data_IF_470930849815
#
_entry.id   IF_470930849815
#
_cell.length_a   1.000
_cell.length_b   1.000
_cell.length_c   1.000
_cell.angle_alpha   90.00
_cell.angle_beta   90.00
_cell.angle_gamma   90.00
#
_symmetry.space_group_name_H-M   'P 1'
#
loop_
_entity.id
_entity.type
_entity.pdbx_description
1 polymer ?
#
# COMPACT_ATOMS: atom_id res chain seq x y z
N UNK A 1 -30.25 -25.20 -25.38
CA UNK A 1 -30.07 -24.28 -26.88
C UNK A 1 -31.01 -23.32 -26.26
N UNK A 2 -30.37 -21.92 -26.26
CA UNK A 2 -29.36 -21.02 -26.64
C UNK A 2 -28.63 -20.38 -25.49
N UNK A 3 -27.32 -20.94 -24.82
CA UNK A 3 -26.36 -19.91 -25.12
C UNK A 3 -26.39 -18.33 -25.08
N UNK A 4 -26.34 -17.33 -23.41
CA UNK A 4 -26.44 -15.86 -23.90
C UNK A 4 -24.80 -15.56 -23.39
N UNK A 5 -23.68 -15.53 -23.85
CA UNK A 5 -22.28 -14.67 -23.27
C UNK A 5 -22.20 -13.95 -22.17
N UNK A 6 -21.90 -14.09 -21.06
CA UNK A 6 -21.57 -13.48 -19.87
C UNK A 6 -20.09 -12.95 -20.49
N UNK A 7 -20.23 -12.49 -21.49
CA UNK A 7 -18.63 -11.74 -21.41
C UNK A 7 -18.58 -10.12 -21.65
N UNK A 8 -19.73 -9.59 -20.58
CA UNK A 8 -19.12 -8.22 -20.95
C UNK A 8 -19.34 -7.30 -19.35
N UNK A 9 -18.50 -7.75 -18.69
CA UNK A 9 -18.33 -7.25 -16.90
C UNK A 9 -16.53 -7.33 -16.87
N UNK A 10 -16.03 -7.52 -17.78
CA UNK A 10 -14.58 -7.37 -17.58
C UNK A 10 -14.16 -6.05 -17.92
N UNK A 11 -14.08 -5.49 -16.76
CA UNK A 11 -13.44 -3.92 -16.77
C UNK A 11 -12.11 -4.66 -16.18
N UNK A 12 -11.39 -4.54 -17.74
CA UNK A 12 -9.58 -4.72 -17.48
C UNK A 12 -9.12 -3.99 -16.12
N UNK A 13 -8.19 -4.17 -15.19
CA UNK A 13 -7.15 -3.78 -14.34
C UNK A 13 -6.16 -2.78 -14.82
N UNK A 14 -6.61 -1.95 -15.49
CA UNK A 14 -5.79 -0.94 -15.93
C UNK A 14 -6.22 0.50 -15.88
N UNK A 15 -7.25 0.64 -15.09
CA UNK A 15 -7.27 2.20 -15.60
C UNK A 15 -7.89 2.61 -13.82
N UNK A 16 -7.25 2.33 -12.70
CA UNK A 16 -7.30 3.45 -11.33
C UNK A 16 -5.87 4.33 -11.16
N UNK A 17 -7.02 5.74 -11.15
CA UNK A 17 -6.10 6.81 -11.05
C UNK A 17 -6.25 8.23 -12.36
N UNK A 18 -7.29 7.75 -12.78
CA UNK A 18 -7.74 8.68 -13.83
C UNK A 18 -8.07 10.08 -13.16
N UNK A 19 -8.16 11.21 -13.38
CA UNK A 19 -8.65 12.32 -12.72
C UNK A 19 -10.43 12.25 -12.85
N UNK A 20 -10.88 11.25 -13.84
CA UNK A 20 -12.64 11.46 -13.75
C UNK A 20 -12.97 10.27 -12.54
N UNK A 21 -12.54 9.45 -11.98
CA UNK A 21 -13.10 8.67 -10.73
C UNK A 21 -12.03 8.75 -9.08
N UNK A 22 -11.45 9.19 -9.66
CA UNK A 22 -10.03 9.12 -8.30
C UNK A 22 -9.82 8.32 -7.74
N UNK A 23 -10.18 7.62 -6.78
CA UNK A 23 -10.10 6.29 -5.87
C UNK A 23 -10.52 5.67 -5.84
N UNK A 24 -11.80 5.96 -6.18
CA UNK A 24 -13.39 5.42 -6.62
C UNK A 24 -14.87 5.86 -5.44
N UNK A 25 -15.62 4.75 -6.02
CA UNK A 25 -16.65 5.85 -5.10
C UNK A 25 -16.44 4.75 -3.81
N UNK A 26 -16.79 5.71 -2.52
CA UNK A 26 -17.50 4.89 -1.40
C UNK A 26 -17.75 4.48 -0.82
N UNK A 27 -17.32 2.84 -0.62
CA UNK A 27 -18.39 1.94 -0.08
C UNK A 27 -17.84 1.80 1.53
N UNK A 28 -19.25 2.42 2.53
CA UNK A 28 -19.21 2.64 3.80
C UNK A 28 -18.94 1.68 4.35
N UNK A 29 -19.61 0.52 4.11
CA UNK A 29 -19.67 -0.91 4.35
C UNK A 29 -18.09 -1.67 4.70
N UNK A 30 -17.53 -1.46 3.57
CA UNK A 30 -16.41 -1.76 3.80
C UNK A 30 -15.15 -1.58 4.31
N UNK A 31 -15.61 -0.23 5.49
CA UNK A 31 -14.76 0.56 6.51
C UNK A 31 -14.92 -0.23 7.72
N UNK A 32 -15.73 -0.90 8.19
CA UNK A 32 -16.10 -1.88 9.53
C UNK A 32 -15.97 -3.34 9.36
N UNK A 33 -14.76 -3.73 8.85
CA UNK A 33 -14.67 -5.32 8.80
C UNK A 33 -14.05 -6.02 9.97
N UNK A 34 -14.58 -6.59 10.43
CA UNK A 34 -14.07 -7.43 11.69
C UNK A 34 -13.12 -9.25 10.91
N UNK A 35 -11.77 -8.85 10.82
CA UNK A 35 -10.74 -9.72 10.35
C UNK A 35 -11.47 -11.73 10.98
N UNK A 36 -11.91 -11.57 12.10
CA UNK A 36 -12.43 -12.88 12.60
C UNK A 36 -13.04 -13.24 12.08
N UNK A 37 -14.10 -12.55 11.40
CA UNK A 37 -15.94 -13.34 11.44
C UNK A 37 -15.96 -13.10 9.53
N UNK A 38 -15.27 -12.14 8.94
CA UNK A 38 -14.94 -11.97 7.45
C UNK A 38 -13.95 -12.49 6.55
N UNK A 39 -12.76 -12.99 7.06
CA UNK A 39 -11.75 -12.71 6.76
C UNK A 39 -11.31 -11.15 6.00
N UNK A 40 -11.37 -10.69 6.29
CA UNK A 40 -11.64 -9.37 5.81
C UNK A 40 -11.10 -8.27 6.90
N UNK A 41 -10.19 -7.24 7.07
CA UNK A 41 -9.60 -6.53 7.59
C UNK A 41 -9.67 -5.20 7.53
N UNK A 42 -9.64 -4.55 8.45
CA UNK A 42 -8.90 -2.72 8.65
C UNK A 42 -8.35 -2.85 9.25
N UNK A 43 -6.74 -2.29 9.09
CA UNK A 43 -5.87 -1.87 9.48
C UNK A 43 -5.47 -0.59 10.01
N UNK A 44 -5.05 0.06 10.46
CA UNK A 44 -4.91 1.71 10.97
C UNK A 44 -3.02 1.69 11.31
N UNK A 45 -2.35 2.48 10.92
CA UNK A 45 -1.06 3.38 11.20
C UNK A 45 -1.26 4.56 11.40
N UNK A 46 -1.68 5.22 12.20
CA UNK A 46 -1.59 6.93 12.24
C UNK A 46 -0.97 7.65 12.86
N UNK A 47 -0.20 9.08 12.32
CA UNK A 47 0.18 9.34 12.57
C UNK A 47 1.50 9.54 13.13
N UNK A 48 2.06 8.70 11.88
CA UNK A 48 3.18 8.41 12.44
C UNK A 48 4.44 9.17 11.58
N UNK A 49 5.39 9.68 12.45
CA UNK A 49 6.78 10.67 12.13
C UNK A 49 7.66 10.05 11.13
N UNK A 50 7.75 10.56 10.09
CA UNK A 50 8.85 10.13 9.00
C UNK A 50 9.56 10.78 8.71
N UNK A 51 11.00 11.14 9.02
CA UNK A 51 12.13 11.49 8.76
C UNK A 51 13.04 12.03 7.41
N UNK A 52 13.40 12.84 6.86
CA UNK A 52 14.02 12.83 5.16
C UNK A 52 14.97 11.32 4.82
N UNK A 53 14.45 10.39 4.32
CA UNK A 53 15.87 9.48 4.19
C UNK A 53 14.92 8.39 5.16
N UNK A 54 14.15 8.29 5.82
CA UNK A 54 13.27 6.82 6.95
C UNK A 54 12.76 6.09 6.09
N UNK A 55 12.64 4.87 6.31
CA UNK A 55 11.78 4.50 5.96
C UNK A 55 11.05 3.63 6.79
N UNK A 56 9.68 3.21 7.19
CA UNK A 56 8.74 2.97 7.82
C UNK A 56 8.15 1.74 7.03
N UNK A 57 8.04 0.40 7.95
CA UNK A 57 7.94 -1.02 7.58
C UNK A 57 6.88 -1.76 8.30
N UNK A 58 5.87 -1.65 7.49
CA UNK A 58 4.54 -2.63 8.29
C UNK A 58 4.60 -4.24 7.64
N UNK A 59 4.15 -4.88 8.40
CA UNK A 59 4.35 -6.60 8.18
C UNK A 59 2.36 -6.54 7.77
N UNK A 60 1.83 -7.15 7.10
CA UNK A 60 0.74 -7.95 6.54
C UNK A 60 0.74 -9.35 6.07
N UNK A 61 0.45 -10.15 7.18
CA UNK A 61 0.05 -11.41 6.73
C UNK A 61 -1.36 -11.95 6.17
N UNK A 62 -0.61 -12.97 5.32
CA UNK A 62 -2.66 -12.63 4.11
C UNK A 62 -3.11 -14.29 4.43
N UNK A 63 -4.70 -14.31 4.20
CA UNK A 63 -4.73 -15.60 5.12
C UNK A 63 -4.84 -16.44 4.00
N UNK A 64 -4.05 -18.07 4.50
CA UNK A 64 -4.27 -19.11 3.83
C UNK A 64 -5.91 -19.88 3.63
N UNK A 65 -6.29 -19.24 4.76
CA UNK A 65 -7.87 -20.34 4.96
C UNK A 65 -9.55 -19.17 4.80
N UNK A 66 -9.08 -18.40 3.84
CA UNK A 66 -10.15 -17.35 3.13
C UNK A 66 -9.65 -17.67 1.90
N UNK A 67 -10.79 -17.76 0.68
CA UNK A 67 -10.92 -17.92 -0.67
C UNK A 67 -9.93 -16.43 -1.19
N UNK A 68 -8.82 -16.25 -1.38
CA UNK A 68 -8.17 -15.63 -1.89
C UNK A 68 -9.07 -14.70 -3.65
N UNK A 69 -9.91 -15.56 -3.89
CA UNK A 69 -10.86 -15.05 -5.17
C UNK A 69 -11.53 -14.00 -4.77
N UNK A 70 -12.29 -13.94 -3.73
CA UNK A 70 -13.55 -13.00 -2.81
C UNK A 70 -12.84 -11.65 -3.12
N UNK A 71 -11.74 -11.22 -2.52
CA UNK A 71 -11.32 -9.72 -2.49
C UNK A 71 -9.86 -9.10 -2.70
N UNK A 72 -9.60 -7.99 -2.93
CA UNK A 72 -8.34 -7.18 -3.02
C UNK A 72 -7.50 -6.76 -2.12
N UNK A 73 -6.71 -6.70 -2.01
CA UNK A 73 -5.55 -6.16 -0.53
C UNK A 73 -5.51 -4.80 -0.93
N UNK A 74 -5.17 -4.10 -0.48
CA UNK A 74 -5.35 -2.74 -0.65
C UNK A 74 -4.17 -2.31 0.73
N UNK A 75 -3.19 -0.89 0.14
CA UNK A 75 -2.70 -0.23 0.93
C UNK A 75 -2.96 1.26 0.44
N UNK A 76 -3.29 2.11 1.33
CA UNK A 76 -3.30 3.28 1.24
C UNK A 76 -2.65 4.23 1.96
N UNK A 77 -1.33 4.93 1.44
CA UNK A 77 -0.76 5.74 1.97
C UNK A 77 -1.53 7.43 1.85
N UNK A 78 -1.76 8.08 3.12
CA UNK A 78 -2.13 9.91 2.98
C UNK A 78 -1.22 10.58 4.01
N UNK A 79 -0.94 11.50 3.51
CA UNK A 79 0.00 12.60 4.25
C UNK A 79 -0.57 14.09 4.48
N UNK A 80 -1.11 14.98 5.11
CA UNK A 80 -1.38 15.99 5.07
C UNK A 80 -0.13 16.69 5.07
N UNK A 81 0.40 17.53 3.51
CA UNK A 81 1.74 17.87 3.35
C UNK A 81 1.69 19.73 3.41
N UNK A 82 2.81 20.03 3.34
CA UNK A 82 2.89 21.31 3.51
C UNK A 82 2.45 22.56 2.95
N UNK A 83 1.91 23.63 3.13
CA UNK A 83 1.57 24.21 2.08
C UNK A 83 2.77 24.83 0.81
N UNK A 84 2.37 24.90 -0.42
CA UNK A 84 3.24 24.90 -1.05
C UNK A 84 3.38 26.77 -1.50
N UNK A 85 4.81 27.48 -1.61
CA UNK A 85 4.93 28.76 -2.47
C UNK A 85 3.75 28.46 -3.54
N UNK A 86 3.48 30.27 -3.82
CA UNK A 86 2.91 30.55 -4.92
C UNK A 86 3.56 30.55 -6.01
N UNK A 87 2.94 29.98 -7.20
CA UNK A 87 3.96 30.17 -8.44
C UNK A 87 4.99 28.94 -8.57
N UNK A 88 5.02 28.10 -7.61
CA UNK A 88 5.73 26.75 -8.21
C UNK A 88 4.62 25.66 -8.65
N UNK A 89 5.49 24.89 -9.89
CA UNK A 89 5.37 24.17 -10.88
C UNK A 89 4.50 22.62 -10.43
N UNK A 90 5.22 22.26 -9.20
CA UNK A 90 5.21 21.01 -8.59
C UNK A 90 4.27 21.58 -6.78
N UNK A 91 3.32 21.09 -6.60
CA UNK A 91 2.39 21.77 -5.42
C UNK A 91 3.06 20.85 -4.10
N UNK A 92 3.79 19.44 -4.42
CA UNK A 92 4.27 18.75 -3.26
C UNK A 92 5.50 19.45 -2.66
N UNK A 93 5.49 19.56 -1.47
CA UNK A 93 6.48 19.76 -0.83
C UNK A 93 7.65 18.66 -0.32
N UNK A 94 6.89 17.74 0.54
CA UNK A 94 7.04 16.73 0.82
C UNK A 94 6.51 15.33 0.33
N UNK A 95 7.38 14.70 -0.02
CA UNK A 95 7.53 13.92 -0.84
C UNK A 95 8.08 12.18 -0.40
N UNK A 96 6.69 11.38 0.21
CA UNK A 96 7.16 10.12 0.68
C UNK A 96 6.57 9.44 -0.76
N UNK A 97 7.17 8.14 -0.41
CA UNK A 97 6.41 6.93 -1.15
C UNK A 97 6.09 5.93 -0.75
N UNK A 98 5.21 5.21 -1.01
CA UNK A 98 4.18 3.80 -0.70
C UNK A 98 5.38 2.94 -1.97
N UNK A 99 5.93 1.78 -1.46
CA UNK A 99 6.34 0.74 -2.21
C UNK A 99 5.89 -0.61 -1.09
N UNK A 100 5.45 -1.93 -1.89
CA UNK A 100 4.41 -2.85 -1.31
C UNK A 100 5.53 -3.95 -2.16
N UNK A 101 6.21 -4.99 -1.03
CA UNK A 101 6.81 -5.74 -1.57
C UNK A 101 5.72 -7.25 -0.71
N UNK A 102 5.10 -8.24 -2.02
CA UNK A 102 5.23 -10.03 -1.59
C UNK A 102 6.55 -10.30 -0.88
N UNK A 103 6.66 -11.81 -0.48
CA UNK A 103 7.68 -12.36 -0.03
C UNK A 103 7.77 -13.24 -1.52
N UNK A 104 6.89 -13.27 -2.28
CA UNK A 104 7.28 -14.07 -3.81
C UNK A 104 8.11 -13.51 -4.31
N UNK A 105 8.63 -12.05 -4.07
CA UNK A 105 9.51 -10.78 -4.37
C UNK A 105 8.77 -9.99 -5.65
N UNK A 106 7.50 -10.07 -5.86
CA UNK A 106 6.91 -9.11 -6.75
C UNK A 106 6.75 -7.81 -6.01
N UNK A 107 7.17 -6.75 -6.94
CA UNK A 107 7.02 -5.18 -6.48
C UNK A 107 5.78 -4.66 -6.76
N UNK A 108 5.36 -3.83 -6.08
CA UNK A 108 3.93 -2.81 -6.65
C UNK A 108 4.72 -1.66 -5.74
N UNK A 109 4.40 -0.47 -6.43
CA UNK A 109 4.32 1.12 -6.21
C UNK A 109 3.02 1.88 -5.87
N UNK A 110 2.94 2.83 -5.61
CA UNK A 110 1.85 3.59 -5.01
C UNK A 110 1.53 4.30 -6.56
N UNK A 111 0.62 4.27 -6.67
CA UNK A 111 -0.63 4.49 -7.68
C UNK A 111 -0.18 3.32 -9.13
N UNK A 112 0.32 2.53 -8.88
CA UNK A 112 0.38 1.64 -10.27
C UNK A 112 1.59 1.98 -11.10
N UNK A 113 2.51 2.56 -11.15
CA UNK A 113 3.85 2.94 -11.43
C UNK A 113 4.94 2.06 -11.75
N UNK A 114 6.12 2.33 -12.69
CA UNK A 114 6.77 1.40 -12.56
C UNK A 114 7.87 1.98 -11.35
N UNK A 115 7.38 3.10 -11.11
CA UNK A 115 8.49 3.93 -10.29
C UNK A 115 7.87 4.76 -9.60
N UNK A 116 8.32 5.46 -7.85
CA UNK A 116 7.77 6.33 -6.79
C UNK A 116 7.07 7.23 -7.73
N UNK A 117 5.78 7.56 -7.08
CA UNK A 117 4.92 8.80 -6.99
C UNK A 117 5.48 9.79 -6.83
N UNK A 118 5.98 11.25 -7.61
CA UNK A 118 6.26 12.42 -7.05
C UNK A 118 5.59 13.30 -7.25
N UNK A 119 4.23 13.20 -6.77
CA UNK A 119 3.10 13.84 -7.33
C UNK A 119 1.74 13.92 -6.17
N UNK A 120 1.51 13.12 -6.05
CA UNK A 120 0.13 12.99 -5.38
C UNK A 120 0.80 12.52 -3.35
N UNK A 121 -0.12 13.26 -2.70
CA UNK A 121 -0.28 13.14 -1.17
C UNK A 121 -1.18 12.02 -0.96
N UNK A 122 -1.14 11.15 -2.14
CA UNK A 122 -2.01 9.86 -1.72
C UNK A 122 -1.99 8.74 -2.71
N UNK A 123 -1.13 7.47 -1.87
CA UNK A 123 -0.64 6.69 -3.15
C UNK A 123 -1.06 5.21 -2.36
N UNK A 124 -1.78 5.15 -3.16
CA UNK A 124 -2.44 3.27 -3.30
C UNK A 124 -1.53 2.56 -3.58
N UNK A 125 -1.45 1.40 -3.27
CA UNK A 125 -1.57 -0.30 -3.86
C UNK A 125 -2.92 -1.16 -3.81
N UNK A 126 -3.01 -1.69 -5.20
CA UNK A 126 -4.31 -2.20 -5.09
C UNK A 126 -3.71 -3.78 -5.63
N UNK A 127 -3.75 -4.80 -4.90
CA UNK A 127 -3.62 -6.05 -5.31
C UNK A 127 -5.21 -7.31 -5.66
N UNK A 128 -5.22 -6.83 -6.65
CA UNK A 128 -6.40 -7.75 -7.21
C UNK A 128 -6.23 -9.05 -6.37
N UNK A 129 -7.38 -9.98 -6.01
CA UNK A 129 -7.73 -11.19 -5.51
C UNK A 129 -6.82 -11.96 -6.20
N UNK A 130 -6.81 -11.89 -7.53
CA UNK A 130 -6.71 -13.42 -8.67
C UNK A 130 -4.99 -13.02 -8.43
N UNK A 131 -4.40 -11.90 -8.12
CA UNK A 131 -3.07 -11.64 -8.06
C UNK A 131 -2.25 -12.24 -6.65
N UNK A 132 -3.38 -12.46 -5.63
CA UNK A 132 -3.02 -13.11 -4.26
C UNK A 132 -2.91 -14.54 -4.24
N UNK A 133 -1.76 -14.85 -3.62
CA UNK A 133 -1.38 -16.45 -3.30
C UNK A 133 -1.25 -16.81 -1.91
N UNK A 134 -1.82 -18.18 -1.22
CA UNK A 134 -1.80 -18.14 -0.24
C UNK A 134 -0.43 -18.72 0.24
N UNK A 135 -0.22 -17.92 1.58
CA UNK A 135 1.57 -17.74 1.94
C UNK A 135 1.85 -16.83 1.81
N UNK A 136 1.74 -15.98 0.81
CA UNK A 136 2.13 -14.95 0.47
C UNK A 136 1.83 -13.13 1.34
N UNK A 137 3.04 -13.31 2.31
CA UNK A 137 3.26 -11.97 3.30
C UNK A 137 3.48 -10.75 2.47
N UNK A 138 3.03 -9.94 2.59
CA UNK A 138 3.11 -8.42 2.23
C UNK A 138 4.26 -7.61 2.79
N UNK A 139 5.02 -6.85 3.22
CA UNK A 139 6.01 -5.54 3.39
C UNK A 139 5.47 -4.35 2.72
N UNK A 140 4.93 -3.54 3.49
CA UNK A 140 4.54 -2.09 3.17
C UNK A 140 5.63 -1.41 3.63
N UNK A 141 6.09 -0.74 2.54
CA UNK A 141 7.42 0.51 3.10
C UNK A 141 6.46 1.72 2.52
N UNK A 142 6.60 2.78 3.82
CA UNK A 142 6.84 4.28 3.64
C UNK A 142 7.98 4.96 3.86
N UNK A 143 8.57 5.56 2.60
CA UNK A 143 9.74 5.83 2.27
C UNK A 143 9.75 7.60 2.33
N UNK A 144 10.71 8.21 3.63
CA UNK A 144 10.71 9.57 3.03
C UNK A 144 11.39 10.31 2.31
N UNK A 145 11.25 9.89 0.71
CA UNK A 145 11.97 10.41 -0.03
C UNK A 145 12.80 11.47 -0.13
N UNK A 146 11.75 12.63 0.20
CA UNK A 146 12.05 13.81 0.19
C UNK A 146 11.36 14.71 0.84
N UNK A 147 12.07 15.07 2.44
CA UNK A 147 11.00 15.34 3.32
C UNK A 147 11.71 17.01 3.76
N UNK A 148 12.25 18.11 2.68
CA UNK A 148 12.69 19.30 2.94
C UNK A 148 11.97 20.12 4.38
N UNK A 149 10.43 19.29 4.68
CA UNK A 149 10.41 19.68 6.26
C UNK A 149 9.99 18.92 6.97
N UNK A 150 10.74 18.64 8.12
CA UNK A 150 10.54 17.59 8.57
C UNK A 150 10.52 17.30 10.41
N UNK A 151 9.37 16.57 11.08
CA UNK A 151 9.28 15.25 10.33
C UNK A 151 7.76 15.35 9.56
N UNK A 152 7.72 15.15 8.49
CA UNK A 152 5.72 14.47 7.81
C UNK A 152 5.66 13.51 8.71
N UNK A 153 4.26 13.48 8.98
CA UNK A 153 3.22 12.27 9.54
C UNK A 153 2.17 11.85 8.51
N UNK A 154 2.17 10.52 8.29
CA UNK A 154 1.54 10.18 7.48
C UNK A 154 0.57 8.91 8.47
N UNK A 155 -0.19 8.51 7.78
CA UNK A 155 -1.59 7.64 7.88
C UNK A 155 -1.35 6.46 6.84
N UNK A 156 -0.81 5.15 7.31
CA UNK A 156 -1.04 3.94 6.85
C UNK A 156 -2.63 2.96 6.44
N UNK A 157 -3.29 2.87 5.85
CA UNK A 157 -4.30 1.98 5.63
C UNK A 157 -4.16 0.61 5.08
N UNK A 158 -4.82 -0.51 5.41
CA UNK A 158 -4.53 -1.45 4.77
C UNK A 158 -5.94 -2.41 4.68
N UNK A 159 -6.56 -2.43 3.97
CA UNK A 159 -7.75 -2.98 3.63
C UNK A 159 -7.73 -4.43 2.87
N UNK A 160 -9.18 -5.52 3.01
CA UNK A 160 -9.05 -6.45 2.43
C UNK A 160 -8.62 -7.74 2.93
N UNK A 161 -8.03 -8.59 2.18
CA UNK A 161 -7.65 -10.00 3.03
C UNK A 161 -6.86 -10.28 3.22
N UNK A 162 -6.49 -10.21 5.08
CA UNK A 162 -5.47 -10.34 5.89
C UNK A 162 -5.86 -10.88 6.87
N UNK A 163 -4.94 -11.51 7.78
CA UNK A 163 -5.31 -12.29 8.85
C UNK A 163 -4.87 -11.84 10.56
N UNK A 164 -3.89 -10.85 10.64
CA UNK A 164 -4.06 -10.33 11.63
C UNK A 164 -3.52 -8.77 11.60
N UNK A 165 -4.15 -7.85 12.13
CA UNK A 165 -4.10 -6.01 11.55
C UNK A 165 -2.39 -6.29 11.61
N UNK A 166 -2.55 -5.32 10.67
CA UNK A 166 -0.74 -5.04 10.50
C UNK A 166 -0.54 -3.83 11.53
N UNK A 167 0.80 -4.50 11.48
CA UNK A 167 2.24 -4.52 12.14
C UNK A 167 2.91 -3.60 12.16
N UNK A 168 3.78 -2.99 12.71
CA UNK A 168 5.44 -2.73 12.42
C UNK A 168 6.13 -4.05 12.35
N UNK A 169 6.49 -4.37 11.44
CA UNK A 169 7.74 -5.48 11.56
C UNK A 169 8.34 -5.41 12.83
N UNK A 170 8.23 -6.64 13.57
CA UNK A 170 9.11 -7.52 14.40
C UNK A 170 10.40 -7.27 14.22
N UNK A 171 11.04 -7.39 13.06
CA UNK A 171 12.83 -7.49 12.79
C UNK A 171 13.11 -6.07 12.50
N UNK A 172 13.82 -5.99 13.61
CA UNK A 172 15.39 -5.15 12.93
C UNK A 172 15.34 -5.27 11.67
N UNK A 173 15.89 -4.41 11.32
CA UNK A 173 16.11 -4.51 9.81
C UNK A 173 16.34 -5.80 8.90
N UNK A 174 16.12 -6.71 8.30
CA UNK A 174 16.80 -7.55 7.80
C UNK A 174 18.05 -7.23 6.82
N UNK A 175 19.11 -7.80 8.06
CA UNK A 175 20.84 -6.90 7.37
C UNK A 175 21.60 -5.76 8.60
N UNK A 176 20.30 -5.25 10.35
CA UNK A 176 20.80 -4.60 10.97
C UNK A 176 21.60 -2.85 9.76
N UNK A 177 20.30 -2.27 9.15
CA UNK A 177 20.39 -1.18 8.75
C UNK A 177 21.37 -0.30 9.33
N UNK A 178 22.18 0.28 9.22
CA UNK A 178 22.72 1.41 9.66
C UNK A 178 22.39 2.84 8.75
N UNK A 179 21.48 3.35 9.06
CA UNK A 179 20.82 4.67 8.50
C UNK A 179 20.68 5.27 7.43
N UNK A 180 20.83 4.00 6.49
CA UNK A 180 20.27 4.43 4.92
C UNK A 180 19.79 3.54 3.91
N UNK A 181 19.15 2.83 4.38
CA UNK A 181 17.76 1.96 3.71
C UNK A 181 18.64 1.18 2.45
N UNK A 182 19.88 0.88 2.42
CA UNK A 182 20.42 -0.10 1.67
C UNK A 182 20.44 -2.29 2.11
N UNK A 183 19.38 -2.47 1.48
CA UNK A 183 19.56 -4.38 1.70
C UNK A 183 20.94 -4.64 1.24
N UNK A 184 21.47 -4.98 1.11
CA UNK A 184 23.07 -6.16 0.96
C UNK A 184 22.25 -7.30 0.51
N UNK A 185 22.75 -7.90 -0.21
CA UNK A 185 21.98 -9.75 -1.15
C UNK A 185 22.19 -10.97 0.19
N UNK A 186 21.19 -11.02 0.61
CA UNK A 186 21.10 -12.64 1.27
C UNK A 186 22.38 -12.75 2.82
N UNK A 187 21.42 -13.33 3.65
CA UNK A 187 22.15 -14.62 4.28
C UNK A 187 21.26 -15.41 4.66
N UNK A 188 21.96 -16.80 4.20
CA UNK A 188 21.08 -18.14 3.89
C UNK A 188 20.98 -18.57 5.45
N UNK A 189 20.36 -19.30 6.31
CA UNK A 189 20.01 -20.35 7.21
C UNK A 189 19.02 -20.85 7.34
#
# INVERSE_FOLDING_TARGET
IVDGDRSAFGQKSDERGKSIQGFGITHVGDLLYDVHTTGEGMGVIDYTPIENGQVAMTCVSVSSSVPLSSRNLRFTLVWFDYPAAIGVRKALVNDLDLVVTGSNGKVYYGNGGTQADDINTVEMVDIEAESLQNGVNFKAYVIGSNVPISPQRFSLVVSGAFVSSPSQCRSTCPCNCSGHGSCGERASW
#
